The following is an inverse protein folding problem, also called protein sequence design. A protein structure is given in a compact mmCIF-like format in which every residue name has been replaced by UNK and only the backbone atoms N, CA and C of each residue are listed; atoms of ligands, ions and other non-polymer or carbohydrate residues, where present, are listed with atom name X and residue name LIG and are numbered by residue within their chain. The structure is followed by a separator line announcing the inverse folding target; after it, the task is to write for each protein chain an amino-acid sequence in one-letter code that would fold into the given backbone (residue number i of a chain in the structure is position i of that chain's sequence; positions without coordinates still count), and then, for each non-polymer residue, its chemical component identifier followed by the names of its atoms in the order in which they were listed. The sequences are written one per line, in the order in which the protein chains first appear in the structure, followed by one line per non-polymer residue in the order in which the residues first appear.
data_IF_883239158863
#
_entry.id   IF_883239158863
#
_cell.length_a   1.000
_cell.length_b   1.000
_cell.length_c   1.000
_cell.angle_alpha   90.00
_cell.angle_beta   90.00
_cell.angle_gamma   90.00
#
_symmetry.space_group_name_H-M   'P 1'
#
loop_
_entity.id
_entity.type
_entity.pdbx_description
1 polymer ?
#
# COMPACT_ATOMS: atom_id res chain seq x y z
N UNK A 1 10.89 -13.46 15.45
CA UNK A 1 11.39 -14.83 15.60
C UNK A 1 10.47 -15.90 14.77
N UNK A 2 11.77 -16.64 14.32
CA UNK A 2 10.47 -17.70 13.38
C UNK A 2 11.09 -18.80 14.55
N UNK A 3 10.21 -19.36 15.11
CA UNK A 3 10.24 -20.15 15.83
C UNK A 3 10.56 -21.83 14.84
N UNK A 4 10.18 -21.74 13.94
CA UNK A 4 10.53 -22.62 12.51
C UNK A 4 12.24 -23.27 12.85
N UNK A 5 12.91 -22.36 12.91
CA UNK A 5 14.27 -22.43 12.92
C UNK A 5 14.74 -23.23 14.27
N UNK A 6 14.14 -22.44 15.36
CA UNK A 6 13.93 -23.77 17.13
C UNK A 6 13.64 -25.04 16.67
N UNK A 7 12.44 -25.07 16.37
CA UNK A 7 11.50 -26.75 15.72
C UNK A 7 12.76 -27.10 15.18
N UNK A 8 13.34 -27.35 13.79
CA UNK A 8 14.08 -27.97 12.93
C UNK A 8 15.59 -28.16 13.74
N UNK A 9 16.16 -26.78 14.02
CA UNK A 9 17.38 -27.49 14.90
C UNK A 9 17.59 -28.16 16.52
N UNK A 10 16.42 -28.31 17.03
CA UNK A 10 15.86 -29.86 17.66
C UNK A 10 15.94 -30.86 17.21
N UNK A 11 14.91 -30.90 16.07
CA UNK A 11 14.75 -32.08 15.48
C UNK A 11 16.29 -32.81 14.05
N UNK A 12 17.04 -32.02 13.80
CA UNK A 12 18.17 -32.44 13.28
C UNK A 12 19.14 -33.20 14.06
N UNK A 13 18.98 -32.10 15.73
CA UNK A 13 20.00 -33.03 16.92
C UNK A 13 19.05 -33.89 17.72
N UNK A 14 18.12 -34.56 17.02
CA UNK A 14 16.97 -35.54 17.15
C UNK A 14 16.69 -35.76 18.94
N UNK A 15 16.69 -34.29 18.83
CA UNK A 15 16.76 -34.16 20.94
C UNK A 15 14.43 -34.29 21.19
N UNK A 16 14.38 -34.85 21.73
CA UNK A 16 13.07 -34.63 22.66
C UNK A 16 12.79 -33.63 22.87
N UNK A 17 11.34 -32.78 23.50
CA UNK A 17 11.11 -31.46 24.08
C UNK A 17 11.21 -31.81 25.74
N UNK A 18 11.18 -33.40 26.24
CA UNK A 18 11.48 -33.58 27.80
C UNK A 18 13.02 -33.38 27.69
N UNK A 19 13.76 -34.06 26.90
CA UNK A 19 15.34 -33.76 26.44
C UNK A 19 15.91 -32.39 26.54
N UNK A 20 15.23 -31.52 25.79
CA UNK A 20 15.48 -30.11 25.77
C UNK A 20 15.17 -28.88 27.04
N UNK A 21 14.21 -29.19 27.29
CA UNK A 21 13.62 -28.57 28.40
C UNK A 21 13.86 -29.11 29.93
N UNK A 22 14.78 -30.08 29.98
CA UNK A 22 15.33 -30.24 31.09
C UNK A 22 16.07 -29.29 31.83
N UNK A 23 15.76 -29.32 33.24
CA UNK A 23 16.40 -28.04 34.24
C UNK A 23 16.58 -27.08 33.81
N UNK A 24 15.52 -26.45 32.56
CA UNK A 24 15.09 -25.04 32.36
C UNK A 24 13.96 -24.71 32.28
N UNK A 25 12.97 -25.39 32.15
CA UNK A 25 11.30 -25.27 32.14
C UNK A 25 10.56 -26.76 32.34
N UNK A 26 9.48 -26.47 32.43
CA UNK A 26 8.31 -27.46 31.83
C UNK A 26 8.34 -27.96 30.66
N UNK A 27 8.01 -29.72 30.07
CA UNK A 27 7.62 -29.89 29.17
C UNK A 27 5.94 -28.60 28.22
N UNK A 28 5.83 -29.00 28.99
CA UNK A 28 4.12 -28.14 28.66
C UNK A 28 4.75 -26.27 28.41
N UNK A 29 5.68 -25.52 29.06
CA UNK A 29 5.92 -24.43 28.54
C UNK A 29 6.58 -24.77 27.00
N UNK A 30 7.73 -25.94 26.89
CA UNK A 30 8.48 -25.86 25.58
C UNK A 30 6.92 -25.81 24.59
N UNK A 31 6.09 -27.03 24.83
CA UNK A 31 5.59 -27.22 24.04
C UNK A 31 4.45 -26.27 23.44
N UNK A 32 4.32 -25.28 24.44
CA UNK A 32 3.17 -24.17 24.07
C UNK A 32 4.31 -23.23 23.01
N UNK A 33 5.22 -22.99 23.87
CA UNK A 33 6.54 -22.24 22.75
C UNK A 33 6.35 -22.84 21.18
N UNK A 34 6.41 -24.24 20.93
CA UNK A 34 6.69 -24.86 20.11
C UNK A 34 5.66 -25.22 19.12
N UNK A 35 4.52 -25.42 19.30
CA UNK A 35 3.19 -25.29 18.89
C UNK A 35 2.12 -24.08 18.98
N UNK A 36 2.12 -23.38 19.49
CA UNK A 36 1.28 -21.83 19.89
C UNK A 36 2.05 -20.43 20.03
N UNK A 37 3.43 -20.47 19.81
CA UNK A 37 3.95 -19.37 19.30
C UNK A 37 4.16 -18.60 21.22
N UNK A 38 3.69 -19.41 21.84
CA UNK A 38 3.69 -18.78 23.69
C UNK A 38 5.37 -18.33 23.98
N UNK A 39 5.73 -16.96 23.78
CA UNK A 39 7.19 -17.13 23.79
C UNK A 39 7.39 -16.86 25.45
N UNK A 40 8.38 -18.18 26.24
CA UNK A 40 8.98 -17.82 27.47
C UNK A 40 9.42 -16.62 27.80
N UNK A 41 9.80 -16.30 28.93
CA UNK A 41 10.87 -15.82 29.57
C UNK A 41 11.89 -15.34 28.76
N UNK A 42 12.59 -14.81 28.82
CA UNK A 42 14.12 -14.74 28.14
C UNK A 42 14.96 -15.30 28.08
N UNK A 43 15.36 -15.25 29.85
CA UNK A 43 16.38 -16.01 30.75
C UNK A 43 15.98 -18.11 30.20
N UNK A 44 14.49 -18.45 30.04
CA UNK A 44 14.69 -19.76 29.77
C UNK A 44 14.83 -19.96 28.52
N UNK A 45 14.20 -18.87 26.97
CA UNK A 45 14.74 -19.13 25.56
C UNK A 45 16.11 -18.75 25.56
N UNK A 46 16.78 -17.88 26.27
CA UNK A 46 18.42 -18.27 26.28
C UNK A 46 18.85 -19.31 26.68
N UNK A 47 18.68 -20.11 27.59
CA UNK A 47 18.82 -21.45 27.80
C UNK A 47 18.68 -22.77 27.09
N UNK A 48 17.41 -22.32 26.60
CA UNK A 48 16.84 -23.59 25.78
C UNK A 48 17.42 -22.97 24.01
N UNK A 49 18.18 -22.14 23.80
CA UNK A 49 18.48 -21.76 22.47
C UNK A 49 20.50 -22.12 22.52
N UNK A 50 20.87 -21.67 23.46
CA UNK A 50 22.11 -22.14 23.96
C UNK A 50 22.45 -23.86 23.62
N UNK A 51 21.79 -24.13 24.83
CA UNK A 51 21.41 -25.94 24.29
C UNK A 51 21.38 -26.90 23.01
N UNK A 52 20.59 -26.16 21.80
CA UNK A 52 20.39 -26.07 20.46
C UNK A 52 21.60 -25.61 20.01
N UNK A 53 22.79 -24.87 20.80
CA UNK A 53 23.77 -24.20 19.74
C UNK A 53 23.29 -23.53 19.21
N UNK A 54 22.30 -22.43 19.64
CA UNK A 54 21.98 -21.43 18.76
C UNK A 54 21.63 -20.37 19.87
N UNK A 55 22.29 -18.90 19.61
CA UNK A 55 22.14 -17.67 20.00
C UNK A 55 20.65 -17.05 19.77
N UNK A 56 19.72 -16.26 20.56
CA UNK A 56 18.44 -15.97 20.27
C UNK A 56 18.42 -15.09 19.36
N UNK A 57 19.34 -14.39 18.73
CA UNK A 57 19.06 -13.89 17.76
C UNK A 57 19.36 -14.63 16.45
N UNK A 58 19.89 -15.59 16.53
CA UNK A 58 19.55 -16.84 15.36
C UNK A 58 17.89 -17.14 14.95
N UNK A 59 17.31 -16.60 15.64
CA UNK A 59 15.71 -16.92 16.10
C UNK A 59 15.37 -16.19 14.99
N UNK A 60 15.98 -14.53 14.91
CA UNK A 60 15.73 -13.70 13.85
C UNK A 60 16.45 -13.75 12.63
N UNK A 61 17.69 -14.47 12.36
CA UNK A 61 18.34 -14.35 11.37
C UNK A 61 17.66 -14.25 9.82
N UNK A 62 16.74 -15.63 9.72
CA UNK A 62 15.67 -15.58 8.19
C UNK A 62 14.74 -14.95 8.24
N UNK A 63 14.21 -14.01 9.65
CA UNK A 63 13.59 -12.78 9.50
C UNK A 63 13.77 -12.01 9.41
N UNK A 64 14.86 -11.85 8.90
CA UNK A 64 15.64 -10.14 9.07
C UNK A 64 15.78 -10.23 7.02
N UNK A 65 16.16 -11.26 6.46
CA UNK A 65 16.51 -11.37 5.38
C UNK A 65 15.15 -11.29 4.43
N UNK A 66 14.21 -12.08 5.32
CA UNK A 66 12.59 -12.34 4.22
C UNK A 66 12.09 -11.09 4.59
N UNK A 67 12.22 -10.31 5.65
CA UNK A 67 11.80 -8.70 6.40
C UNK A 67 12.50 -7.53 5.46
N UNK A 68 13.50 -8.20 4.79
CA UNK A 68 14.32 -7.07 3.63
C UNK A 68 13.80 -7.48 2.73
N UNK A 69 14.02 -8.57 2.21
CA UNK A 69 13.61 -8.94 0.57
C UNK A 69 12.28 -8.40 0.33
N UNK A 70 11.09 -8.78 1.51
CA UNK A 70 9.63 -8.37 1.43
C UNK A 70 9.51 -6.55 1.11
N UNK A 71 10.01 -6.19 2.03
CA UNK A 71 10.40 -4.55 1.81
C UNK A 71 10.68 -3.93 0.21
N UNK A 72 11.67 -4.62 -0.13
CA UNK A 72 12.64 -4.47 -1.02
C UNK A 72 11.18 -4.80 -2.38
N UNK A 73 10.39 -5.57 -2.27
CA UNK A 73 9.44 -6.27 -2.97
C UNK A 73 8.13 -5.46 -3.13
N UNK A 74 7.82 -4.98 -1.99
CA UNK A 74 6.64 -4.22 -1.68
C UNK A 74 6.80 -2.66 -2.07
N UNK A 75 8.09 -2.58 -1.94
CA UNK A 75 8.17 -1.13 -2.83
C UNK A 75 8.29 -1.05 -3.99
N UNK A 76 8.77 -1.72 -4.67
CA UNK A 76 8.88 -2.18 -5.94
C UNK A 76 6.96 -2.17 -6.40
N UNK A 77 6.24 -3.22 -5.94
CA UNK A 77 4.83 -3.32 -6.26
C UNK A 77 4.43 -1.70 -6.24
N UNK A 78 4.28 -0.90 -4.80
CA UNK A 78 4.23 0.46 -4.54
C UNK A 78 4.56 1.21 -5.78
N UNK A 79 5.66 1.22 -6.65
CA UNK A 79 5.58 2.09 -7.92
C UNK A 79 5.07 1.87 -9.17
N UNK A 80 5.03 -0.05 -8.77
CA UNK A 80 4.13 -0.57 -10.39
C UNK A 80 2.71 0.13 -10.29
N UNK A 81 1.74 -0.33 -9.18
CA UNK A 81 0.76 0.41 -8.85
C UNK A 81 0.51 1.84 -9.04
N UNK A 82 1.67 2.55 -8.76
CA UNK A 82 1.43 3.89 -8.89
C UNK A 82 1.86 3.92 -11.01
N UNK A 83 2.54 2.99 -11.66
CA UNK A 83 2.53 3.32 -13.18
C UNK A 83 1.24 2.19 -13.59
N UNK A 84 0.44 1.93 -13.40
CA UNK A 84 -0.27 1.13 -13.82
C UNK A 84 -0.29 -0.47 -14.10
N UNK A 85 1.25 -0.55 -13.41
CA UNK A 85 1.99 -2.01 -14.53
C UNK A 85 1.49 -3.03 -13.42
N UNK A 86 -0.20 -3.52 -13.85
CA UNK A 86 -0.90 -4.40 -13.27
C UNK A 86 -0.07 -6.08 -13.53
N UNK A 87 0.23 -6.08 -14.95
CA UNK A 87 0.99 -7.57 -14.95
C UNK A 87 2.04 -7.74 -13.87
N UNK A 88 3.39 -6.36 -13.77
CA UNK A 88 4.40 -6.49 -12.66
C UNK A 88 3.98 -6.87 -11.52
N UNK A 89 2.77 -5.97 -11.02
CA UNK A 89 2.05 -6.25 -9.66
C UNK A 89 1.79 -7.59 -9.06
N UNK A 90 0.76 -8.36 -10.47
CA UNK A 90 0.34 -9.21 -10.35
C UNK A 90 1.26 -10.53 -10.44
N UNK A 91 2.11 -10.61 -10.71
CA UNK A 91 4.17 -11.17 -10.39
C UNK A 91 4.75 -11.34 -9.66
N UNK A 92 4.71 -9.93 -9.04
CA UNK A 92 5.05 -9.78 -7.59
C UNK A 92 4.45 -9.82 -6.31
N UNK A 93 3.53 -10.06 -6.90
CA UNK A 93 2.53 -10.57 -5.19
C UNK A 93 2.27 -11.81 -5.15
N UNK A 94 2.28 -12.94 -6.68
CA UNK A 94 2.04 -14.14 -6.40
C UNK A 94 3.36 -15.06 -5.81
N UNK A 95 4.50 -14.48 -5.79
CA UNK A 95 5.97 -14.52 -5.08
C UNK A 95 5.93 -14.49 -3.74
N UNK A 96 4.92 -13.51 -2.76
CA UNK A 96 4.96 -12.94 -1.50
C UNK A 96 4.18 -13.73 -1.44
N UNK A 97 4.56 -14.01 0.31
CA UNK A 97 3.88 -15.33 1.32
C UNK A 97 4.02 -13.85 2.82
N UNK A 98 2.64 -13.86 3.13
CA UNK A 98 2.59 -12.14 4.22
C UNK A 98 3.10 -13.28 5.82
N UNK A 99 2.86 -14.64 5.35
CA UNK A 99 3.36 -15.35 6.95
C UNK A 99 4.59 -15.55 7.57
N UNK A 100 5.71 -15.06 6.02
CA UNK A 100 7.11 -15.30 6.11
C UNK A 100 7.43 -14.15 7.11
N UNK A 101 7.48 -13.36 7.05
CA UNK A 101 7.41 -11.92 8.36
C UNK A 101 7.35 -11.54 9.23
N UNK A 102 7.59 -11.66 10.14
CA UNK A 102 6.98 -10.91 11.52
C UNK A 102 7.14 -9.21 11.87
N UNK A 103 6.62 -8.64 10.90
CA UNK A 103 6.56 -6.96 10.82
C UNK A 103 5.32 -6.64 10.76
N UNK A 104 4.26 -5.70 11.22
CA UNK A 104 3.30 -5.67 11.40
C UNK A 104 2.86 -4.45 9.99
N UNK A 105 3.96 -3.73 9.83
CA UNK A 105 3.81 -2.48 9.03
C UNK A 105 4.11 -2.90 7.65
N UNK A 106 5.04 -3.73 7.69
CA UNK A 106 4.91 -5.09 5.97
C UNK A 106 4.01 -5.51 5.97
N UNK A 107 3.34 -5.94 6.84
CA UNK A 107 1.72 -7.08 6.81
C UNK A 107 0.99 -6.06 6.39
N UNK A 108 0.68 -4.63 6.81
CA UNK A 108 0.10 -3.96 6.22
C UNK A 108 0.03 -3.10 4.94
N UNK A 109 1.27 -2.63 4.44
CA UNK A 109 1.83 -2.87 3.22
C UNK A 109 1.31 -3.86 2.59
N UNK A 110 1.27 -4.76 2.55
CA UNK A 110 0.89 -6.08 1.90
C UNK A 110 -0.33 -6.47 1.79
N UNK A 111 -1.06 -6.22 2.26
CA UNK A 111 -2.57 -6.19 2.42
C UNK A 111 -2.94 -5.19 2.00
N UNK A 112 -3.01 -4.23 2.34
CA UNK A 112 -3.32 -2.68 1.40
C UNK A 112 -3.07 -2.84 -0.48
N UNK A 113 -1.98 -2.97 -0.89
CA UNK A 113 -1.24 -3.10 -1.60
C UNK A 113 -2.24 -4.45 -2.53
N UNK A 114 -2.49 -5.38 -1.81
CA UNK A 114 -3.27 -6.38 -2.66
C UNK A 114 -4.54 -6.64 -2.97
N UNK A 115 -4.94 -5.35 -1.84
CA UNK A 115 -6.77 -5.12 -1.87
C UNK A 115 -6.52 -4.02 -2.93
N UNK A 116 -5.64 -3.13 -3.17
CA UNK A 116 -5.99 -2.13 -4.05
C UNK A 116 -5.39 -2.58 -5.54
N UNK A 117 -4.75 -3.43 -5.42
CA UNK A 117 -4.60 -4.23 -6.71
C UNK A 117 -5.79 -4.84 -7.06
N UNK A 118 -6.82 -5.58 -6.32
CA UNK A 118 -7.84 -6.41 -6.33
C UNK A 118 -8.98 -5.21 -6.59
N UNK A 119 -9.06 -4.30 -6.21
CA UNK A 119 -9.92 -2.97 -6.21
C UNK A 119 -9.95 -2.43 -8.23
N UNK A 120 -8.85 -2.53 -8.40
CA UNK A 120 -8.49 -1.45 -9.65
C UNK A 120 -9.36 -2.66 -10.82
N UNK A 121 -8.08 -3.88 -10.14
CA UNK A 121 -8.17 -4.70 -11.62
C UNK A 121 -9.68 -5.22 -11.90
N UNK A 122 -10.74 -4.81 -10.54
CA UNK A 122 -12.31 -5.57 -10.56
C UNK A 122 -11.88 -7.17 -10.25
N UNK A 123 -10.85 -7.50 -9.25
CA UNK A 123 -11.03 -8.77 -8.73
C UNK A 123 -11.98 -9.11 -7.70
N UNK A 124 -12.47 -10.25 -7.34
CA UNK A 124 -12.78 -11.02 -6.44
C UNK A 124 -13.34 -9.73 -4.80
N UNK A 125 -14.69 -9.50 -4.96
CA UNK A 125 -15.00 -8.49 -3.60
C UNK A 125 -14.52 -9.63 -2.28
N UNK A 126 -14.38 -10.62 -2.06
CA UNK A 126 -13.93 -10.81 -1.27
C UNK A 126 -13.18 -10.70 -0.50
N UNK A 127 -11.82 -11.20 -1.66
CA UNK A 127 -10.58 -11.01 -1.39
C UNK A 127 -10.34 -9.27 -1.26
N UNK A 128 -10.87 -8.34 -2.13
CA UNK A 128 -10.56 -7.10 -1.46
C UNK A 128 -11.10 -6.92 -0.17
N UNK A 129 -12.59 -7.47 0.90
CA UNK A 129 -12.75 -7.00 1.96
C UNK A 129 -11.98 -7.90 3.00
N UNK A 130 -11.46 -8.86 2.67
CA UNK A 130 -10.61 -9.80 3.58
C UNK A 130 -9.18 -8.71 3.52
N UNK A 131 -8.46 -8.12 2.74
CA UNK A 131 -7.65 -7.78 2.63
C UNK A 131 -7.11 -6.06 3.62
N UNK A 132 -8.62 -5.69 3.17
CA UNK A 132 -8.93 -4.85 3.86
C UNK A 132 -9.22 -4.82 5.61
N UNK A 133 -9.66 -5.84 5.54
CA UNK A 133 -10.57 -6.14 6.91
C UNK A 133 -8.77 -6.77 8.10
N UNK A 134 -8.08 -7.51 6.85
CA UNK A 134 -6.97 -7.60 7.87
C UNK A 134 -6.22 -6.71 8.29
N UNK A 135 -6.50 -5.07 8.00
CA UNK A 135 -5.67 -3.96 8.15
C UNK A 135 -7.01 -3.06 9.33
N UNK A 136 -8.17 -3.08 8.80
CA UNK A 136 -9.19 -2.29 9.48
C UNK A 136 -9.40 -2.92 10.87
N UNK A 137 -9.51 -4.21 11.02
CA UNK A 137 -10.27 -5.12 12.00
C UNK A 137 -9.34 -5.65 13.29
N UNK A 138 -8.01 -5.70 12.39
CA UNK A 138 -6.42 -6.55 13.65
C UNK A 138 -5.76 -5.48 13.25
N UNK A 139 -4.55 -4.91 12.51
CA UNK A 139 -3.12 -5.35 12.62
C UNK A 139 -3.30 -2.88 12.68
N UNK A 140 -4.36 -2.93 12.45
CA UNK A 140 -4.66 -1.57 12.63
C UNK A 140 -6.00 -0.69 13.03
N UNK A 141 -6.64 -1.27 14.50
CA UNK A 141 -8.16 -1.38 14.86
C UNK A 141 -8.61 0.05 14.88
N UNK A 142 -7.68 0.90 15.68
CA UNK A 142 -7.73 2.31 16.09
C UNK A 142 -7.82 3.16 14.73
N UNK A 143 -7.16 2.71 13.56
CA UNK A 143 -6.80 3.84 12.28
C UNK A 143 -6.16 4.43 12.57
N UNK A 144 -4.93 4.30 13.14
CA UNK A 144 -3.84 5.29 13.22
C UNK A 144 -2.64 5.67 12.28
N UNK A 145 -2.49 4.69 11.20
CA UNK A 145 -2.21 4.24 10.19
C UNK A 145 -2.38 5.08 8.81
N UNK A 146 -1.41 5.19 8.08
CA UNK A 146 -1.78 5.69 6.66
C UNK A 146 -2.47 4.16 5.66
N UNK A 147 -2.53 3.28 6.39
CA UNK A 147 -2.73 1.87 5.57
C UNK A 147 -4.13 1.62 5.70
N UNK A 148 -4.73 2.34 7.21
CA UNK A 148 -6.44 2.70 7.35
C UNK A 148 -6.79 3.39 6.28
N UNK A 149 -6.53 4.50 5.54
CA UNK A 149 -6.70 5.44 4.90
C UNK A 149 -6.65 5.08 3.50
N UNK A 150 -5.39 4.39 3.27
CA UNK A 150 -4.90 3.63 1.88
C UNK A 150 -6.23 2.52 1.25
N UNK A 151 -6.67 2.15 2.90
CA UNK A 151 -7.93 0.92 3.10
C UNK A 151 -9.27 1.30 2.53
N UNK A 152 -9.41 3.13 3.19
CA UNK A 152 -10.29 3.78 2.90
C UNK A 152 -10.91 4.18 1.24
N UNK A 153 -9.43 4.69 1.04
CA UNK A 153 -9.64 4.58 -0.57
C UNK A 153 -9.92 3.59 -1.28
N UNK A 154 -9.12 2.50 -1.45
CA UNK A 154 -9.41 1.00 -1.88
C UNK A 154 -11.32 0.70 -1.52
N UNK A 155 -11.82 0.81 -0.59
CA UNK A 155 -12.93 0.86 -0.51
C UNK A 155 -14.08 2.32 -0.91
N UNK A 156 -13.40 3.42 -1.39
CA UNK A 156 -14.14 3.99 -1.77
C UNK A 156 -14.40 4.14 -3.24
N UNK A 157 -12.78 3.42 -3.85
CA UNK A 157 -12.52 3.13 -5.21
C UNK A 157 -13.98 2.22 -5.69
N UNK A 158 -14.08 1.13 -5.30
CA UNK A 158 -15.04 0.11 -5.12
C UNK A 158 -16.24 0.61 -5.15
N UNK A 159 -16.79 1.08 -4.20
CA UNK A 159 -18.06 1.60 -4.00
C UNK A 159 -18.34 2.32 -5.13
N UNK A 160 -17.92 3.15 -5.69
CA UNK A 160 -18.06 4.60 -6.22
C UNK A 160 -18.17 3.53 -8.05
N UNK A 161 -17.05 2.70 -8.21
CA UNK A 161 -17.43 1.68 -9.80
C UNK A 161 -18.54 0.69 -9.75
N UNK A 162 -19.26 0.30 -8.73
CA UNK A 162 -20.62 -0.09 -8.67
C UNK A 162 -21.64 0.57 -8.44
N UNK A 163 -21.80 2.22 -8.32
CA UNK A 163 -22.41 3.05 -8.07
C UNK A 163 -23.16 3.55 -6.84
N UNK A 164 -22.71 2.93 -5.81
CA UNK A 164 -23.03 3.17 -4.31
C UNK A 164 -22.26 4.75 -3.96
N UNK A 165 -23.05 5.02 -4.74
CA UNK A 165 -22.10 6.61 -4.04
C UNK A 165 -21.96 7.50 -3.47
N UNK A 166 -23.13 6.95 -1.99
CA UNK A 166 -23.34 7.31 -0.73
C UNK A 166 -22.04 6.95 0.20
N UNK A 167 -21.96 5.19 -0.09
CA UNK A 167 -20.87 4.29 0.57
C UNK A 167 -19.60 5.32 0.26
N UNK A 168 -19.51 5.40 -1.26
CA UNK A 168 -17.87 5.81 -2.04
C UNK A 168 -17.46 7.25 -0.86
N UNK A 169 -18.73 8.14 -1.06
CA UNK A 169 -18.40 9.18 0.08
C UNK A 169 -18.33 9.29 1.25
N UNK A 170 -18.97 8.24 1.99
CA UNK A 170 -18.53 7.81 3.68
C UNK A 170 -17.12 7.27 3.55
N UNK A 171 -16.46 6.91 2.65
CA UNK A 171 -15.27 6.21 2.53
C UNK A 171 -14.37 7.22 2.34
N UNK A 172 -14.48 8.05 1.13
CA UNK A 172 -13.56 9.28 0.83
C UNK A 172 -13.67 10.47 1.87
N UNK A 173 -14.76 10.59 2.49
CA UNK A 173 -15.02 11.73 3.65
C UNK A 173 -14.15 11.27 4.81
N UNK A 174 -13.70 9.96 5.21
CA UNK A 174 -12.47 9.81 6.14
C UNK A 174 -11.30 9.85 6.03
N UNK A 175 -10.93 9.59 4.40
CA UNK A 175 -9.86 9.86 3.58
C UNK A 175 -9.63 11.78 3.81
N UNK A 176 -10.71 12.09 3.41
CA UNK A 176 -10.59 13.98 3.50
C UNK A 176 -10.50 14.57 4.88
N UNK A 177 -11.11 13.84 5.31
CA UNK A 177 -10.64 14.46 7.07
C UNK A 177 -9.37 14.03 7.50
N UNK A 178 -8.74 12.89 7.36
CA UNK A 178 -6.94 12.66 7.58
C UNK A 178 -6.25 13.12 6.77
N UNK A 179 -6.40 13.94 5.36
CA UNK A 179 -5.70 14.69 4.50
C UNK A 179 -5.59 16.58 4.94
N UNK A 180 -6.91 16.62 5.94
CA UNK A 180 -6.98 17.47 6.25
C UNK A 180 -6.20 18.15 8.13
N UNK A 181 -6.39 16.90 8.81
CA UNK A 181 -6.28 17.34 10.03
C UNK A 181 -4.26 16.99 9.68
N UNK A 182 -3.67 16.22 8.35
CA UNK A 182 -2.48 16.11 8.25
C UNK A 182 -2.04 17.37 7.38
N UNK A 183 -2.36 18.34 6.84
CA UNK A 183 -1.92 19.37 5.76
C UNK A 183 -0.71 19.72 5.77
N UNK A 184 -0.29 20.21 7.56
CA UNK A 184 1.31 20.86 7.37
C UNK A 184 2.28 19.52 7.59
N UNK A 185 1.66 18.08 8.21
CA UNK A 185 2.49 17.37 8.15
C UNK A 185 3.08 16.20 7.47
N UNK A 186 2.05 16.50 5.88
CA UNK A 186 1.88 15.09 4.84
C UNK A 186 3.14 15.39 4.24
N UNK A 187 4.21 16.42 4.00
CA UNK A 187 5.39 16.72 3.66
C UNK A 187 6.42 16.58 4.36
N UNK A 188 6.62 16.47 5.60
CA UNK A 188 8.49 16.51 6.28
C UNK A 188 8.53 15.36 6.51
N UNK A 189 9.42 14.63 5.54
CA UNK A 189 10.43 13.71 6.47
C UNK A 189 9.84 12.19 6.83
N UNK A 190 9.89 11.28 5.97
CA UNK A 190 10.05 10.20 6.40
C UNK A 190 9.89 9.17 5.23
N UNK A 191 10.99 8.98 4.45
CA UNK A 191 11.43 8.30 3.71
C UNK A 191 10.71 7.88 1.93
N UNK A 192 11.59 7.00 1.22
CA UNK A 192 11.06 7.08 0.00
C UNK A 192 9.53 7.03 -0.52
N UNK A 193 8.89 6.23 0.34
CA UNK A 193 7.54 5.60 0.07
C UNK A 193 6.45 5.89 0.43
N UNK A 194 6.46 6.95 1.66
CA UNK A 194 5.44 7.44 2.20
C UNK A 194 4.44 8.38 1.30
N UNK A 195 5.60 8.93 0.43
CA UNK A 195 5.22 9.86 -0.46
C UNK A 195 4.26 9.46 -1.52
N UNK A 196 4.61 8.07 -1.89
CA UNK A 196 4.11 6.99 -2.93
C UNK A 196 2.68 7.19 -1.95
N UNK A 197 2.36 6.65 -1.61
CA UNK A 197 1.09 6.22 -0.07
C UNK A 197 0.36 8.01 0.20
N UNK A 198 1.07 9.08 0.22
CA UNK A 198 0.50 10.25 -0.29
C UNK A 198 -0.26 10.94 -0.86
N UNK A 199 0.62 10.12 -2.43
CA UNK A 199 0.53 10.49 -4.05
C UNK A 199 -1.43 9.80 -4.13
N UNK A 200 -0.73 8.20 -3.96
CA UNK A 200 -2.10 6.99 -4.19
C UNK A 200 -3.39 8.06 -3.42
N UNK A 201 -3.28 8.41 -2.16
CA UNK A 201 -4.93 8.91 -1.35
C UNK A 201 -5.22 9.92 -2.15
N UNK A 202 -3.89 11.46 -2.61
CA UNK A 202 -4.22 12.54 -3.28
C UNK A 202 -5.20 12.39 -4.47
N UNK A 203 -4.62 11.32 -5.01
CA UNK A 203 -5.10 11.11 -6.54
C UNK A 203 -6.44 10.33 -6.64
N UNK A 204 -6.53 9.19 -6.12
CA UNK A 204 -7.66 8.57 -5.85
C UNK A 204 -8.58 9.82 -5.19
N UNK A 205 -8.37 10.23 -3.84
CA UNK A 205 -9.50 11.55 -3.83
C UNK A 205 -9.92 12.66 -5.17
N UNK A 206 -9.01 13.25 -5.30
CA UNK A 206 -9.36 14.17 -6.45
C UNK A 206 -9.94 13.48 -7.70
N UNK A 207 -9.70 12.10 -8.04
CA UNK A 207 -10.39 11.44 -9.03
C UNK A 207 -12.19 11.42 -8.70
N UNK A 208 -12.79 10.73 -7.36
CA UNK A 208 -13.72 10.99 -6.90
C UNK A 208 -14.36 12.03 -6.89
N UNK A 209 -13.76 13.55 -6.40
CA UNK A 209 -14.37 14.82 -6.07
C UNK A 209 -14.64 15.21 -7.72
N UNK A 210 -13.95 14.69 -8.44
CA UNK A 210 -13.92 14.83 -9.89
C UNK A 210 -15.32 14.50 -10.67
N UNK A 211 -15.89 13.28 -9.71
CA UNK A 211 -17.04 12.05 -10.49
C UNK A 211 -17.96 13.20 -9.76
N UNK A 212 -17.69 13.48 -8.35
CA UNK A 212 -18.74 14.68 -7.77
C UNK A 212 -19.35 16.23 -8.14
N UNK A 213 -18.35 16.61 -9.02
CA UNK A 213 -18.21 17.60 -9.98
C UNK A 213 -17.61 18.75 -8.85
N UNK A 214 -16.97 18.45 -7.34
CA UNK A 214 -16.52 19.06 -6.55
C UNK A 214 -15.02 19.75 -7.19
N UNK A 215 -14.77 20.34 -8.15
CA UNK A 215 -13.67 20.67 -8.88
C UNK A 215 -12.44 21.78 -7.90
N UNK A 216 -13.24 22.40 -6.92
CA UNK A 216 -12.30 23.14 -6.22
C UNK A 216 -11.46 22.19 -5.16
N UNK A 217 -11.86 21.50 -4.41
CA UNK A 217 -11.30 20.77 -3.78
C UNK A 217 -10.51 19.29 -4.26
N UNK A 218 -11.01 19.01 -5.42
CA UNK A 218 -10.17 18.56 -6.34
C UNK A 218 -8.90 18.84 -7.06
N UNK A 219 -8.81 20.04 -7.11
CA UNK A 219 -7.92 21.00 -7.71
C UNK A 219 -6.85 21.31 -6.89
N UNK A 220 -7.14 21.60 -5.18
CA UNK A 220 -6.24 21.94 -4.20
C UNK A 220 -5.30 20.40 -3.90
N UNK A 221 -5.91 19.36 -3.98
CA UNK A 221 -5.53 18.08 -3.97
C UNK A 221 -4.64 17.68 -5.02
N UNK A 222 -4.49 17.90 -6.40
CA UNK A 222 -4.24 17.86 -7.75
C UNK A 222 -2.59 18.86 -7.33
N UNK A 223 -3.03 20.15 -6.88
CA UNK A 223 -1.88 20.87 -7.02
C UNK A 223 -0.87 20.38 -5.64
N UNK A 224 -1.57 20.16 -4.79
CA UNK A 224 -0.81 19.48 -3.34
C UNK A 224 0.09 18.17 -4.18
N UNK A 225 -0.63 17.25 -4.80
CA UNK A 225 0.27 15.98 -5.65
C UNK A 225 1.15 16.32 -6.35
N UNK A 226 0.86 17.79 -7.23
CA UNK A 226 2.24 17.76 -8.08
C UNK A 226 3.08 18.56 -7.18
N UNK A 227 3.31 19.27 -6.59
CA UNK A 227 4.14 20.08 -5.26
C UNK A 227 4.93 19.05 -4.99
N UNK A 228 4.38 17.87 -4.46
CA UNK A 228 5.16 16.74 -3.88
C UNK A 228 6.28 16.37 -4.84
N UNK A 229 5.48 16.03 -5.94
CA UNK A 229 6.01 15.17 -7.59
C UNK A 229 7.31 16.17 -7.86
N UNK A 230 7.07 17.54 -7.72
CA UNK A 230 8.14 18.39 -7.86
C UNK A 230 9.20 18.28 -6.96
N UNK A 231 9.02 18.06 -5.93
CA UNK A 231 9.97 18.55 -4.83
C UNK A 231 10.51 17.00 -3.96
N UNK A 232 10.07 15.89 -4.59
CA UNK A 232 10.40 14.62 -4.80
C UNK A 232 11.01 14.10 -6.05
N UNK A 233 11.57 15.27 -6.52
CA UNK A 233 11.51 14.48 -8.44
C UNK A 233 10.98 13.26 -8.53
N UNK A 234 9.45 13.12 -8.61
CA UNK A 234 9.04 11.81 -8.95
C UNK A 234 8.30 12.33 -9.94
N UNK A 235 8.90 12.10 -11.40
CA UNK A 235 8.60 12.63 -13.07
C UNK A 235 7.01 11.78 -13.00
N UNK A 236 7.71 10.36 -12.71
CA UNK A 236 6.05 9.64 -13.58
C UNK A 236 5.22 9.29 -13.14
N UNK A 237 5.03 9.95 -12.00
CA UNK A 237 3.42 10.48 -11.46
C UNK A 237 2.69 11.63 -11.93
N UNK A 238 3.72 12.52 -12.41
CA UNK A 238 3.08 13.67 -12.83
C UNK A 238 2.45 13.76 -14.27
N UNK A 239 1.85 12.79 -15.31
CA UNK A 239 0.91 12.46 -16.20
C UNK A 239 -0.47 11.97 -15.74
N UNK A 240 -0.69 11.38 -14.43
CA UNK A 240 -1.62 10.71 -13.79
C UNK A 240 -2.06 12.62 -13.57
N UNK A 241 -1.59 13.14 -12.25
CA UNK A 241 -1.93 14.40 -12.00
C UNK A 241 -2.45 15.74 -13.32
N UNK A 242 -1.93 15.72 -13.72
CA UNK A 242 -1.71 16.73 -15.42
C UNK A 242 -2.98 16.10 -15.92
N UNK A 243 -3.42 14.82 -15.90
CA UNK A 243 -4.56 14.60 -16.67
C UNK A 243 -5.32 14.75 -15.67
N UNK A 244 -5.92 14.53 -14.40
CA UNK A 244 -6.71 15.17 -13.69
C UNK A 244 -7.04 17.04 -13.95
N UNK A 245 -5.66 17.79 -13.86
CA UNK A 245 -6.03 18.82 -13.88
C UNK A 245 -6.61 19.52 -15.03
N UNK A 246 -6.01 18.82 -15.76
CA UNK A 246 -6.61 18.62 -17.41
C UNK A 246 -8.84 18.52 -17.32
N UNK A 247 -8.94 17.47 -16.79
CA UNK A 247 -10.59 16.93 -16.42
C UNK A 247 -11.08 18.17 -15.70
N UNK A 248 -10.27 18.70 -14.76
CA UNK A 248 -10.71 19.65 -13.43
C UNK A 248 -11.10 21.37 -14.68
N UNK A 249 -10.04 21.48 -15.30
CA UNK A 249 -10.37 22.75 -16.17
C UNK A 249 -11.43 22.43 -17.44
N UNK A 250 -11.81 21.10 -17.95
CA UNK A 250 -12.58 21.14 -18.77
C UNK A 250 -13.97 21.27 -18.06
N UNK A 251 -13.93 20.05 -16.85
CA UNK A 251 -15.25 20.76 -15.84
C UNK A 251 -15.57 22.10 -15.39
N UNK A 252 -14.96 22.86 -15.22
CA UNK A 252 -14.95 24.40 -14.94
C UNK A 252 -14.80 25.19 -16.37
N UNK A 253 -15.32 25.07 -17.07
CA UNK A 253 -14.91 25.91 -18.29
C UNK A 253 -14.30 26.81 -19.06
N UNK A 254 -12.74 25.87 -18.44
CA UNK A 254 -11.70 27.20 -18.19
C UNK A 254 -11.46 27.42 -20.35
N UNK A 255 -10.75 28.16 -20.68
CA UNK A 255 -10.37 28.42 -22.16
C UNK A 255 -9.68 27.36 -22.69
N UNK A 256 -10.16 26.83 -24.21
CA UNK A 256 -9.52 26.26 -24.49
C UNK A 256 -8.04 26.00 -24.63
N UNK A 257 -7.81 26.66 -24.84
CA UNK A 257 -6.22 27.06 -24.31
C UNK A 257 -4.97 26.60 -23.32
N UNK A 258 -5.83 26.95 -22.09
CA UNK A 258 -5.72 26.32 -20.73
C UNK A 258 -5.80 24.43 -21.18
N UNK A 259 -6.72 23.91 -21.67
CA UNK A 259 -7.03 22.68 -21.61
C UNK A 259 -6.14 22.21 -22.65
N UNK A 260 -5.83 22.64 -23.40
CA UNK A 260 -5.08 22.13 -24.53
C UNK A 260 -3.14 22.22 -24.10
N UNK A 261 -2.76 23.15 -23.23
CA UNK A 261 -1.75 23.13 -22.40
C UNK A 261 -0.97 22.16 -21.41
N UNK A 262 -2.42 22.22 -20.40
CA UNK A 262 -2.59 21.06 -19.39
C UNK A 262 -2.77 19.63 -20.37
N UNK A 263 -3.25 19.58 -21.43
CA UNK A 263 -2.98 17.91 -22.01
C UNK A 263 -1.41 17.84 -22.97
N UNK A 264 -1.07 18.62 -23.11
CA UNK A 264 -0.06 19.05 -23.64
C UNK A 264 1.48 18.79 -22.57
N UNK A 265 1.46 18.95 -21.50
CA UNK A 265 1.98 18.89 -20.18
C UNK A 265 1.50 17.44 -19.58
N UNK A 266 0.75 16.86 -19.58
CA UNK A 266 0.58 15.36 -19.54
C UNK A 266 1.13 14.48 -20.04
N UNK A 267 1.11 14.72 -21.27
CA UNK A 267 1.57 14.13 -22.74
C UNK A 267 3.10 14.23 -22.90
N UNK A 268 3.65 14.62 -22.60
CA UNK A 268 5.17 15.15 -22.67
C UNK A 268 5.38 14.48 -21.14
N UNK A 269 4.93 14.37 -19.83
CA UNK A 269 5.27 13.70 -18.74
C UNK A 269 5.03 12.18 -19.30
N UNK A 270 4.06 11.97 -19.76
CA UNK A 270 3.66 10.72 -20.28
C UNK A 270 4.58 9.70 -21.17
N UNK A 271 5.07 10.80 -22.01
CA UNK A 271 6.35 10.04 -22.53
C UNK A 271 7.23 10.12 -22.56
N UNK A 272 8.29 10.77 -21.93
CA UNK A 272 9.51 10.67 -20.81
C UNK A 272 9.23 9.60 -20.08
N UNK A 273 8.41 9.08 -19.69
CA UNK A 273 8.18 7.94 -18.41
C UNK A 273 7.70 6.46 -19.33
N UNK A 274 7.40 6.93 -20.76
CA UNK A 274 7.31 5.49 -21.45
C UNK A 274 5.73 5.54 -20.33
N UNK A 275 4.79 5.71 -20.34
CA UNK A 275 3.30 5.42 -19.68
C UNK A 275 2.48 5.56 -21.12
N UNK A 276 2.07 4.69 -21.49
CA UNK A 276 1.64 4.52 -22.99
C UNK A 276 -0.20 4.25 -22.10
N UNK A 277 -0.08 3.96 -21.12
CA UNK A 277 -1.75 3.69 -20.70
C UNK A 277 -1.91 5.39 -20.30
N UNK A 278 -1.77 6.16 -19.58
CA UNK A 278 -1.49 7.64 -19.26
C UNK A 278 -1.90 7.92 -20.89
N UNK A 279 -0.99 7.79 -22.13
CA UNK A 279 -1.02 8.66 -23.37
C UNK A 279 -2.20 8.44 -23.85
N UNK A 280 -2.74 7.08 -23.82
CA UNK A 280 -4.07 6.33 -24.61
C UNK A 280 -5.22 7.38 -23.86
N UNK A 281 -5.05 7.28 -22.34
CA UNK A 281 -6.47 8.18 -22.19
C UNK A 281 -5.97 9.97 -22.11
N UNK A 282 -5.19 10.55 -22.34
CA UNK A 282 -4.92 11.49 -22.81
C UNK A 282 -5.03 11.85 -24.29
N UNK A 283 -4.99 11.18 -25.33
CA UNK A 283 -5.73 11.28 -26.21
C UNK A 283 -7.27 10.97 -26.69
N UNK A 284 -7.89 10.21 -25.64
CA UNK A 284 -8.83 9.98 -25.55
C UNK A 284 -9.86 10.77 -25.09
N UNK A 285 -9.20 11.92 -23.71
CA UNK A 285 -10.17 13.08 -23.32
C UNK A 285 -9.49 14.00 -24.36
N UNK A 286 -8.58 14.27 -24.95
CA UNK A 286 -8.32 15.46 -25.90
C UNK A 286 -9.57 15.01 -27.26
N UNK A 287 -10.08 13.49 -27.81
CA UNK A 287 -10.66 13.73 -28.57
C UNK A 287 -12.14 14.07 -28.10
N UNK A 288 -12.78 13.59 -27.27
CA UNK A 288 -13.66 14.32 -26.27
C UNK A 288 -14.18 15.55 -26.05
N UNK A 289 -12.87 16.01 -25.91
CA UNK A 289 -13.04 17.62 -24.89
C UNK A 289 -12.91 18.50 -26.86
N UNK A 290 -12.42 17.31 -28.01
CA UNK A 290 -12.64 18.28 -29.53
C UNK A 290 -14.22 18.56 -30.28
N UNK A 291 -14.96 17.03 -29.26
CA UNK A 291 -16.10 16.49 -30.03
C UNK A 291 -17.41 17.44 -29.23
N UNK A 292 -17.16 17.78 -28.04
CA UNK A 292 -18.20 19.02 -27.42
C UNK A 292 -18.05 20.27 -27.84
N UNK A 293 -16.66 20.42 -28.78
CA UNK A 293 -16.75 22.28 -28.75
C UNK A 293 -16.76 21.92 -30.07
N UNK A 294 -17.07 21.00 -31.24
CA UNK A 294 -17.56 21.20 -32.48
C UNK A 294 -19.01 21.93 -32.49
#
# INVERSE_FOLDING_TARGET
MDINIFIERRKELKMSQVKLCQGICTQSTLSKFENNGRVPSLAILNKLCERLGLSVDDLYKNSSASTTHMRTVLNRIESDLMMEDYSKVSEALKDLNVDDVNNNELKMQFYYQKGLFTTLTNGKFEELFYNFSQILDNLDEEHRTIYSYLSYVGMGIFYSRINKMEQAEFYFGKVLEYINVHKDQTFQKSGLNAYLRILTIVFYTADFLIVKNDFETSLELVKRGIKLCSEQHITYYLPRLKLLEAKIAIGKNQPATVVKDLLTDAMAFAKINHNEVVELRINALRKQYQDMNR
#
